data_IF_097485036898
#
_entry.id   IF_097485036898
#
_cell.length_a   1.000
_cell.length_b   1.000
_cell.length_c   1.000
_cell.angle_alpha   90.00
_cell.angle_beta   90.00
_cell.angle_gamma   90.00
#
_symmetry.space_group_name_H-M   'P 1'
#
loop_
_entity.id
_entity.type
_entity.pdbx_description
1 polymer ?
#
# COMPACT_ATOMS: atom_id res chain seq x y z
N UNK A 1 -29.63 -5.38 -8.03
CA UNK A 1 -28.58 -6.92 -8.22
C UNK A 1 -29.14 -7.68 -8.72
N UNK A 2 -28.74 -8.57 -9.50
CA UNK A 2 -28.94 -10.38 -9.23
C UNK A 2 -28.64 -10.84 -8.30
N UNK A 3 -29.47 -11.92 -8.00
CA UNK A 3 -28.79 -12.70 -7.15
C UNK A 3 -27.60 -13.65 -7.29
N UNK A 4 -27.73 -13.94 -8.78
CA UNK A 4 -26.49 -14.41 -9.33
C UNK A 4 -24.91 -13.95 -9.46
N UNK A 5 -25.42 -12.51 -9.23
CA UNK A 5 -23.96 -11.53 -9.63
C UNK A 5 -23.71 -11.09 -7.91
N UNK A 6 -24.73 -11.12 -6.83
CA UNK A 6 -24.07 -11.66 -5.77
C UNK A 6 -23.36 -12.83 -5.14
N UNK A 7 -24.41 -13.31 -5.61
CA UNK A 7 -23.43 -14.94 -5.46
C UNK A 7 -21.93 -15.26 -5.64
N UNK A 8 -21.71 -14.73 -7.56
CA UNK A 8 -20.65 -14.93 -7.92
C UNK A 8 -19.58 -13.60 -6.60
N UNK A 9 -19.87 -12.70 -6.52
CA UNK A 9 -18.99 -11.82 -5.79
C UNK A 9 -18.57 -12.64 -4.34
N UNK A 10 -19.53 -12.80 -3.75
CA UNK A 10 -19.40 -13.83 -2.55
C UNK A 10 -18.43 -15.12 -2.44
N UNK A 11 -18.45 -15.65 -3.77
CA UNK A 11 -18.10 -17.10 -3.59
C UNK A 11 -16.27 -16.47 -4.28
N UNK A 12 -16.46 -15.48 -4.92
CA UNK A 12 -15.05 -15.03 -5.77
C UNK A 12 -14.06 -14.65 -4.63
N UNK A 13 -14.62 -13.77 -3.58
CA UNK A 13 -14.50 -13.14 -2.21
C UNK A 13 -13.44 -14.37 -1.23
N UNK A 14 -14.42 -15.45 -1.41
CA UNK A 14 -14.26 -16.13 -0.49
C UNK A 14 -13.04 -17.30 -0.83
N UNK A 15 -12.56 -16.52 -2.06
CA UNK A 15 -11.90 -18.02 -2.80
C UNK A 15 -12.00 -19.39 -3.14
N UNK A 16 -13.20 -19.35 -3.21
CA UNK A 16 -14.25 -20.36 -4.02
C UNK A 16 -14.44 -20.20 -5.12
N UNK A 17 -13.55 -20.23 -6.19
CA UNK A 17 -13.07 -20.04 -7.43
C UNK A 17 -14.16 -21.32 -8.05
N UNK A 18 -13.95 -22.59 -7.89
CA UNK A 18 -15.09 -23.29 -8.47
C UNK A 18 -16.28 -23.01 -8.45
N UNK A 19 -17.14 -22.54 -7.37
CA UNK A 19 -18.37 -21.90 -7.12
C UNK A 19 -18.51 -20.73 -7.87
N UNK A 20 -17.16 -19.99 -8.17
CA UNK A 20 -17.65 -18.31 -8.58
C UNK A 20 -17.47 -18.83 -9.94
N UNK A 21 -16.59 -20.00 -10.65
CA UNK A 21 -16.58 -19.87 -11.96
C UNK A 21 -18.20 -20.78 -12.36
N UNK A 22 -19.04 -21.52 -11.28
CA UNK A 22 -20.36 -21.80 -12.20
C UNK A 22 -21.21 -20.62 -11.58
N UNK A 23 -21.12 -19.11 -10.67
CA UNK A 23 -21.86 -18.12 -10.76
C UNK A 23 -21.75 -17.71 -12.18
N UNK A 24 -20.40 -17.57 -12.22
CA UNK A 24 -19.99 -16.58 -13.24
C UNK A 24 -20.83 -16.85 -14.94
N UNK A 25 -20.35 -18.83 -15.10
CA UNK A 25 -21.12 -19.25 -16.41
C UNK A 25 -22.29 -19.31 -16.45
N UNK A 26 -23.40 -18.75 -15.16
CA UNK A 26 -24.34 -18.89 -15.28
C UNK A 26 -24.81 -17.84 -15.60
N UNK A 27 -24.14 -16.32 -15.86
CA UNK A 27 -24.34 -15.30 -15.64
C UNK A 27 -25.29 -14.71 -17.20
N UNK A 28 -26.26 -13.92 -17.35
CA UNK A 28 -26.95 -13.27 -19.04
C UNK A 28 -25.47 -12.12 -19.33
N UNK A 29 -25.00 -11.84 -20.04
CA UNK A 29 -23.68 -11.10 -21.57
C UNK A 29 -23.78 -10.05 -20.31
N UNK A 30 -24.63 -9.37 -20.14
CA UNK A 30 -24.40 -8.10 -19.91
C UNK A 30 -23.96 -8.13 -18.27
N UNK A 31 -24.26 -9.02 -17.75
CA UNK A 31 -24.05 -9.27 -16.20
C UNK A 31 -22.44 -9.59 -16.34
N UNK A 32 -21.71 -10.75 -17.23
CA UNK A 32 -20.85 -11.29 -17.51
C UNK A 32 -19.74 -10.00 -18.02
N UNK A 33 -20.49 -8.93 -18.78
CA UNK A 33 -19.33 -7.96 -18.91
C UNK A 33 -19.69 -7.08 -18.03
N UNK A 34 -20.03 -6.81 -17.33
CA UNK A 34 -20.02 -5.94 -15.99
C UNK A 34 -18.94 -6.05 -15.22
N UNK A 35 -18.79 -8.14 -14.62
CA UNK A 35 -18.28 -8.73 -13.69
C UNK A 35 -16.51 -8.42 -14.53
N UNK A 36 -16.23 -8.45 -15.69
CA UNK A 36 -15.12 -7.96 -16.51
C UNK A 36 -14.68 -6.75 -16.46
N UNK A 37 -15.89 -6.09 -16.51
CA UNK A 37 -15.63 -4.33 -16.62
C UNK A 37 -14.80 -4.10 -15.07
N UNK A 38 -15.62 -4.86 -14.07
CA UNK A 38 -15.56 -4.58 -12.54
C UNK A 38 -14.47 -5.22 -12.33
N UNK A 39 -13.62 -6.15 -12.79
CA UNK A 39 -12.29 -7.01 -12.42
C UNK A 39 -11.23 -6.30 -12.91
N UNK A 40 -11.50 -6.09 -14.58
CA UNK A 40 -10.74 -4.94 -14.59
C UNK A 40 -10.19 -3.51 -14.24
N UNK A 41 -11.28 -2.76 -14.12
CA UNK A 41 -11.44 -1.79 -13.25
C UNK A 41 -10.29 -1.69 -11.91
N UNK A 42 -11.08 -2.58 -11.35
CA UNK A 42 -10.15 -2.86 -10.04
C UNK A 42 -8.49 -3.85 -10.06
N UNK A 43 -8.38 -4.22 -11.50
CA UNK A 43 -7.06 -3.98 -12.05
C UNK A 43 -6.17 -2.88 -12.02
N UNK A 44 -6.95 -1.85 -12.85
CA UNK A 44 -6.41 -0.49 -13.01
C UNK A 44 -6.15 0.32 -12.46
N UNK A 45 -7.44 0.90 -11.19
CA UNK A 45 -6.99 1.09 -10.32
C UNK A 45 -6.17 0.77 -9.16
N UNK A 46 -5.36 -0.82 -8.99
CA UNK A 46 -4.61 -1.08 -8.51
C UNK A 46 -3.07 -0.99 -9.37
N UNK A 47 -3.11 -0.35 -10.50
CA UNK A 47 -2.09 0.02 -11.49
C UNK A 47 -1.37 0.93 -11.17
N UNK A 48 -1.97 2.22 -11.29
CA UNK A 48 -1.68 3.53 -11.18
C UNK A 48 -1.45 3.69 -9.57
N UNK A 49 -0.57 3.92 -9.14
CA UNK A 49 -0.34 4.49 -7.70
C UNK A 49 -0.93 6.12 -7.51
N UNK A 50 -1.38 6.44 -6.19
CA UNK A 50 -2.76 7.74 -6.78
C UNK A 50 -0.98 8.89 -5.59
N UNK A 51 -0.19 8.09 -5.00
CA UNK A 51 1.25 9.28 -4.27
C UNK A 51 2.23 8.28 -4.49
N UNK A 52 3.65 9.22 -4.40
CA UNK A 52 4.70 8.56 -4.18
C UNK A 52 5.58 10.05 -3.16
N UNK A 53 5.85 9.25 -1.96
CA UNK A 53 6.51 9.36 -0.94
C UNK A 53 8.12 9.44 -1.12
N UNK A 54 8.76 10.36 -0.99
CA UNK A 54 10.51 10.15 -0.98
C UNK A 54 10.73 10.85 0.30
N UNK A 55 11.82 9.90 0.98
CA UNK A 55 12.44 10.24 2.27
C UNK A 55 13.73 9.80 1.84
N UNK A 56 15.02 11.00 2.55
CA UNK A 56 16.47 10.46 2.64
C UNK A 56 16.73 10.48 3.89
N UNK A 57 17.38 9.53 4.45
CA UNK A 57 17.56 9.50 5.48
C UNK A 57 19.47 8.99 5.85
N UNK A 58 19.98 9.37 6.61
CA UNK A 58 21.44 9.22 7.37
C UNK A 58 21.44 8.34 7.95
N UNK A 59 22.17 7.10 8.10
CA UNK A 59 22.39 6.06 9.35
C UNK A 59 23.51 6.74 10.21
N UNK A 60 23.37 6.76 11.27
CA UNK A 60 24.57 7.64 12.53
C UNK A 60 25.99 6.83 12.49
N UNK A 61 27.03 6.78 12.96
CA UNK A 61 28.09 6.54 12.33
C UNK A 61 28.24 5.08 13.26
N UNK A 62 27.82 4.61 13.83
CA UNK A 62 27.34 2.91 14.48
C UNK A 62 26.90 2.65 14.18
N UNK A 63 25.35 2.80 13.43
CA UNK A 63 24.12 2.29 12.50
C UNK A 63 23.97 1.21 11.25
N UNK A 64 23.45 0.41 11.06
CA UNK A 64 23.58 -0.30 10.15
C UNK A 64 21.75 -0.43 9.36
N UNK A 65 22.09 -0.51 7.85
CA UNK A 65 20.29 -0.72 7.81
C UNK A 65 19.46 -1.36 8.56
N UNK A 66 19.82 -2.82 9.30
CA UNK A 66 19.13 -3.19 9.84
C UNK A 66 18.83 -2.99 10.78
N UNK A 67 19.27 -1.95 11.30
CA UNK A 67 18.92 -1.27 12.58
C UNK A 67 18.13 -0.40 12.64
N UNK A 68 17.89 0.32 11.04
CA UNK A 68 17.50 1.13 10.58
C UNK A 68 16.06 0.63 10.22
N UNK A 69 15.71 -0.43 9.72
CA UNK A 69 15.10 -1.57 9.37
C UNK A 69 14.09 -2.01 10.42
N UNK A 70 14.98 -2.09 11.80
CA UNK A 70 14.41 -2.80 12.99
C UNK A 70 13.42 -1.16 13.41
N UNK A 71 14.21 -0.11 13.54
CA UNK A 71 13.21 0.92 14.30
C UNK A 71 11.96 1.92 12.98
N UNK A 72 12.03 1.07 11.80
CA UNK A 72 11.30 1.74 10.76
C UNK A 72 9.83 1.10 10.95
N UNK A 73 10.46 -0.64 10.84
CA UNK A 73 9.11 -1.70 10.66
C UNK A 73 8.09 -1.20 11.87
N UNK A 74 6.93 -1.08 11.91
CA UNK A 74 5.73 -1.27 12.86
C UNK A 74 5.92 -2.71 13.50
N UNK A 75 5.92 -2.11 14.88
CA UNK A 75 5.36 -3.08 16.21
C UNK A 75 4.27 -3.94 15.82
N UNK A 76 4.08 -5.11 16.36
CA UNK A 76 2.86 -5.54 15.79
C UNK A 76 1.43 -4.83 16.82
N UNK A 77 1.69 -4.57 17.89
CA UNK A 77 1.05 -4.06 18.97
C UNK A 77 0.53 -2.33 18.01
N UNK A 78 1.41 -1.94 17.13
CA UNK A 78 0.97 -0.69 16.06
C UNK A 78 -0.19 -1.04 14.88
N UNK A 79 -0.41 -2.53 15.08
CA UNK A 79 -0.58 -2.95 13.43
C UNK A 79 -2.12 -3.03 13.81
N UNK A 80 -2.84 -3.18 12.54
CA UNK A 80 -4.47 -3.96 12.70
C UNK A 80 -4.17 -5.16 12.25
N UNK A 81 -4.70 -6.38 12.89
CA UNK A 81 -4.38 -7.74 12.36
C UNK A 81 -5.38 -7.67 11.19
N UNK A 82 -5.20 -8.15 10.03
CA UNK A 82 -6.23 -8.59 9.15
C UNK A 82 -5.71 -10.18 8.84
N UNK A 83 -6.78 -10.59 9.02
CA UNK A 83 -7.17 -12.52 8.23
C UNK A 83 -7.59 -12.27 6.99
N UNK A 84 -7.02 -12.96 5.86
CA UNK A 84 -7.11 -13.05 4.58
C UNK A 84 -6.79 -14.60 4.27
N UNK A 85 -8.27 -15.29 4.55
CA UNK A 85 -7.84 -16.87 3.83
C UNK A 85 -6.64 -17.42 5.40
N UNK A 86 -5.85 -18.28 5.11
CA UNK A 86 -5.20 -19.06 6.04
C UNK A 86 -3.74 -17.79 6.49
N UNK A 87 -3.63 -16.89 5.87
CA UNK A 87 -2.49 -15.89 6.06
C UNK A 87 -3.27 -14.58 7.13
N UNK A 88 -2.56 -14.45 7.84
CA UNK A 88 -2.56 -12.77 9.10
C UNK A 88 -1.28 -12.17 8.32
N UNK A 89 -2.09 -11.00 7.93
CA UNK A 89 -1.20 -9.69 7.68
C UNK A 89 -1.24 -8.53 9.06
N UNK A 90 -0.11 -8.03 9.27
CA UNK A 90 -0.06 -6.96 10.05
C UNK A 90 -0.13 -5.38 9.21
N UNK A 91 -1.60 -4.61 9.11
CA UNK A 91 -1.80 -3.37 8.33
C UNK A 91 -1.46 -2.15 9.56
N UNK A 92 -0.41 -2.11 8.96
CA UNK A 92 -0.28 -0.64 9.75
C UNK A 92 -1.04 0.77 9.31
N UNK A 93 -0.84 0.73 7.38
CA UNK A 93 -1.63 1.72 6.58
C UNK A 93 -2.89 1.46 5.93
N UNK A 94 -3.75 2.16 6.47
CA UNK A 94 -5.49 2.18 5.97
C UNK A 94 -5.41 2.02 4.82
N UNK A 95 -4.70 2.14 3.55
CA UNK A 95 -4.67 2.05 2.31
C UNK A 95 -3.55 1.04 1.81
N UNK A 96 -3.29 0.35 1.14
CA UNK A 96 -2.47 0.08 0.11
C UNK A 96 -1.01 0.49 0.18
N UNK A 97 -0.28 0.00 0.92
CA UNK A 97 1.50 1.10 0.58
C UNK A 97 2.29 0.12 0.80
N UNK A 98 3.04 0.18 -0.36
CA UNK A 98 4.53 -0.07 -0.76
C UNK A 98 5.52 0.86 -0.53
N UNK A 99 6.64 -0.16 0.55
CA UNK A 99 7.55 0.87 0.88
C UNK A 99 8.89 0.14 0.21
N UNK A 100 10.14 0.77 -0.41
CA UNK A 100 11.40 0.16 -0.73
C UNK A 100 12.20 1.23 -0.33
N UNK A 101 12.93 0.15 0.54
CA UNK A 101 14.01 1.30 1.03
C UNK A 101 15.59 0.46 0.63
N UNK A 102 16.09 1.65 -0.01
CA UNK A 102 17.50 1.00 -0.95
C UNK A 102 18.92 2.41 -0.06
N UNK A 103 20.30 1.41 -0.30
CA UNK A 103 21.51 2.44 0.31
C UNK A 103 22.26 2.80 -0.42
N UNK A 104 22.20 3.85 -0.53
CA UNK A 104 23.32 4.40 -1.63
C UNK A 104 24.36 3.19 -1.94
N UNK A 105 24.99 2.81 -3.22
CA UNK A 105 25.96 2.14 -3.62
C UNK A 105 27.37 3.26 -3.32
N UNK A 106 27.08 4.61 -3.46
CA UNK A 106 28.79 5.02 -3.28
C UNK A 106 28.47 5.78 -1.84
N UNK A 107 27.41 5.44 -1.06
CA UNK A 107 27.60 6.59 0.65
C UNK A 107 26.40 5.25 1.18
N UNK A 108 27.10 3.89 1.97
CA UNK A 108 26.61 3.22 2.63
C UNK A 108 25.62 3.73 3.95
N UNK A 109 25.94 4.62 4.31
CA UNK A 109 25.61 5.21 5.49
C UNK A 109 23.82 6.18 4.82
N UNK A 110 23.93 6.36 3.38
CA UNK A 110 22.22 7.16 3.08
C UNK A 110 21.41 5.85 2.80
N UNK A 111 20.24 6.17 2.74
CA UNK A 111 19.08 5.45 2.72
C UNK A 111 18.43 6.37 2.13
N UNK A 112 17.26 5.53 0.82
CA UNK A 112 16.47 6.42 -0.03
C UNK A 112 15.36 5.50 0.28
N UNK A 113 13.92 5.96 0.96
CA UNK A 113 12.80 5.17 1.18
C UNK A 113 11.75 6.05 0.10
N UNK A 114 11.13 5.01 -0.58
CA UNK A 114 10.10 5.50 -1.72
C UNK A 114 8.96 4.71 -1.31
N UNK A 115 8.01 5.78 -0.93
CA UNK A 115 6.71 4.64 -0.70
C UNK A 115 5.81 5.17 -1.75
N UNK A 116 4.78 4.33 -2.42
CA UNK A 116 4.14 4.24 -3.53
C UNK A 116 2.57 4.10 -2.18
N UNK A 117 1.76 4.65 -2.96
CA UNK A 117 0.73 4.45 -1.96
C UNK A 117 -0.45 4.26 -3.27
N UNK A 118 -1.63 3.52 -2.52
CA UNK A 118 -2.72 3.30 -3.77
C UNK A 118 -4.24 3.63 -2.88
N UNK A 119 -5.12 4.10 -3.89
CA UNK A 119 -6.75 4.56 -3.12
C UNK A 119 -7.29 3.79 -4.36
N UNK A 120 -8.54 2.97 -3.46
CA UNK A 120 -9.21 2.47 -4.07
C UNK A 120 -10.47 3.21 -4.84
N UNK A 121 -11.25 4.09 -4.26
CA UNK A 121 -12.29 5.31 -4.50
C UNK A 121 -11.84 6.36 -3.95
N UNK A 122 -12.72 7.39 -3.99
CA UNK A 122 -12.55 8.97 -4.05
C UNK A 122 -12.42 9.00 -2.01
N UNK A 123 -13.30 8.14 -1.37
CA UNK A 123 -12.87 8.56 0.02
C UNK A 123 -12.00 8.06 0.63
N UNK A 124 -10.97 7.31 0.08
CA UNK A 124 -9.84 6.92 0.27
C UNK A 124 -8.83 7.96 -0.08
N UNK A 125 -9.00 8.79 -1.22
CA UNK A 125 -8.66 9.28 -1.99
C UNK A 125 -8.15 10.67 -0.85
N UNK A 126 -9.89 11.22 -0.33
CA UNK A 126 -9.94 12.49 0.59
C UNK A 126 -9.16 12.11 1.97
N UNK A 127 -9.19 10.97 2.47
CA UNK A 127 -8.89 10.70 3.72
C UNK A 127 -7.22 10.54 3.65
N UNK A 128 -6.75 10.05 2.20
CA UNK A 128 -5.12 9.59 2.16
C UNK A 128 -4.76 11.34 2.49
N UNK A 129 -5.16 12.85 1.90
CA UNK A 129 -4.84 13.86 1.27
C UNK A 129 -4.71 14.29 2.69
N UNK A 130 -6.07 14.10 3.85
CA UNK A 130 -6.11 14.96 5.07
C UNK A 130 -5.26 14.34 5.83
N UNK A 131 -4.70 12.78 5.53
CA UNK A 131 -3.76 11.94 6.57
C UNK A 131 -2.24 13.08 5.92
N UNK A 132 -1.91 12.69 5.42
CA UNK A 132 -1.04 13.61 4.73
C UNK A 132 -1.13 15.01 5.41
N UNK A 133 -1.80 15.95 5.48
CA UNK A 133 -2.06 17.07 5.79
C UNK A 133 -1.66 17.49 7.65
N UNK A 134 -3.08 16.28 7.88
CA UNK A 134 -2.28 16.30 9.35
C UNK A 134 -1.09 15.41 10.04
N UNK A 135 -0.21 15.03 9.31
CA UNK A 135 0.79 14.14 9.20
C UNK A 135 2.09 15.72 9.40
N UNK A 136 1.74 16.79 8.32
CA UNK A 136 2.31 17.53 8.32
C UNK A 136 2.41 18.80 9.49
N UNK A 137 1.37 18.61 10.13
CA UNK A 137 1.13 19.81 11.47
C UNK A 137 1.10 18.74 12.80
N UNK A 138 1.50 17.47 12.85
CA UNK A 138 2.11 16.64 14.19
C UNK A 138 0.98 16.30 15.09
N UNK A 139 -0.36 15.69 13.98
CA UNK A 139 -1.24 15.09 15.08
C UNK A 139 -1.05 13.92 15.10
N UNK A 140 -0.16 13.09 14.52
CA UNK A 140 0.15 11.60 14.49
C UNK A 140 0.60 10.60 15.31
N UNK A 141 0.29 10.81 16.76
CA UNK A 141 1.11 10.02 17.76
C UNK A 141 1.71 8.84 17.64
N UNK A 142 1.18 7.36 16.65
CA UNK A 142 1.54 6.61 16.24
C UNK A 142 2.75 6.79 15.16
N UNK A 143 2.89 7.92 14.29
CA UNK A 143 3.78 7.82 13.39
C UNK A 143 5.04 8.58 14.40
N UNK A 144 4.35 9.39 14.96
CA UNK A 144 5.90 10.38 15.80
C UNK A 144 6.33 9.10 16.43
N UNK A 145 5.61 7.91 17.39
CA UNK A 145 6.73 6.90 17.99
C UNK A 145 7.32 6.20 17.12
N UNK A 146 7.48 6.02 16.22
CA UNK A 146 7.79 5.30 14.52
C UNK A 146 9.23 6.40 14.29
N UNK A 147 8.84 7.86 14.30
CA UNK A 147 10.13 8.70 13.93
C UNK A 147 10.63 8.88 14.77
N UNK A 148 10.61 8.97 16.22
CA UNK A 148 11.22 8.78 17.54
C UNK A 148 12.21 7.60 17.55
N UNK A 149 11.60 6.63 17.14
CA UNK A 149 12.94 5.13 17.10
C UNK A 149 13.62 5.60 15.95
N UNK A 150 13.45 6.29 14.90
CA UNK A 150 13.94 6.16 13.33
C UNK A 150 15.29 7.03 13.83
N UNK A 151 14.61 8.28 14.78
CA UNK A 151 15.91 9.43 14.91
C UNK A 151 16.92 8.48 16.09
N UNK A 152 17.01 7.50 16.67
CA UNK A 152 17.70 7.28 17.60
C UNK A 152 18.79 6.70 16.55
N UNK A 153 18.67 6.39 15.10
CA UNK A 153 19.25 5.19 14.56
C UNK A 153 19.60 6.14 12.91
N UNK A 154 19.05 6.84 12.46
CA UNK A 154 18.96 7.85 11.25
C UNK A 154 18.33 9.14 11.66
N UNK A 155 19.12 10.12 10.83
CA UNK A 155 18.54 11.66 10.38
C UNK A 155 17.74 11.21 9.18
N UNK A 156 17.07 12.14 9.01
CA UNK A 156 15.90 11.94 7.73
C UNK A 156 15.14 13.35 7.24
N UNK A 157 15.07 13.33 6.38
CA UNK A 157 14.30 14.48 5.48
C UNK A 157 13.18 14.33 4.39
N UNK A 158 12.07 14.71 4.56
CA UNK A 158 11.08 14.40 3.72
C UNK A 158 11.38 15.10 2.42
N UNK A 159 11.84 14.62 1.47
CA UNK A 159 11.98 15.54 -0.15
C UNK A 159 10.91 15.36 -0.69
N UNK A 160 9.74 14.86 -0.85
CA UNK A 160 8.81 15.34 -1.34
C UNK A 160 7.05 14.39 -1.18
N UNK A 161 6.12 14.75 -1.38
CA UNK A 161 5.48 14.21 -1.86
C UNK A 161 4.82 14.13 -3.14
N UNK A 162 4.49 13.70 -3.75
CA UNK A 162 4.31 13.95 -5.44
C UNK A 162 2.85 12.56 -5.34
N UNK A 163 2.01 13.74 -6.73
CA UNK A 163 1.08 13.16 -7.16
C UNK A 163 1.44 12.01 -8.44
N UNK A 164 1.10 11.20 -8.56
CA UNK A 164 1.79 10.28 -9.87
C UNK A 164 0.92 10.38 -11.33
N UNK A 165 1.43 11.34 -12.19
CA UNK A 165 0.70 11.51 -13.29
C UNK A 165 0.51 10.27 -14.10
N UNK A 166 1.60 9.31 -14.19
CA UNK A 166 1.61 7.79 -14.85
C UNK A 166 2.73 7.16 -14.69
N UNK A 167 2.22 5.72 -14.70
CA UNK A 167 2.74 5.33 -13.99
C UNK A 167 3.11 3.74 -15.58
N UNK A 168 4.55 4.32 -16.24
CA UNK A 168 5.34 3.56 -17.17
C UNK A 168 5.86 2.32 -17.11
N UNK A 169 5.56 1.12 -17.31
CA UNK A 169 6.11 0.03 -17.89
C UNK A 169 7.00 -0.40 -18.88
N UNK A 170 8.73 0.69 -19.00
CA UNK A 170 9.10 0.95 -19.83
C UNK A 170 10.32 -0.67 -19.96
N UNK A 171 10.40 -1.39 -19.86
CA UNK A 171 10.60 -3.06 -19.50
C UNK A 171 9.50 -4.34 -19.79
N UNK A 172 10.32 -5.20 -19.97
CA UNK A 172 9.59 -6.43 -20.34
C UNK A 172 8.34 -6.75 -18.78
N UNK A 173 7.11 -6.61 -19.11
CA UNK A 173 6.55 -6.99 -17.50
C UNK A 173 6.49 -8.28 -17.63
N UNK A 174 6.75 -8.65 -15.91
CA UNK A 174 6.27 -9.75 -15.24
C UNK A 174 5.58 -10.30 -14.98
#
# INVERSE_FOLDING_TARGET
MSSQLIAFWKSFRNKDFSSAQEQFDALESNNKQAVLAELFQKSEYHRTPAMVSVLRRRLHDNQSFRDFYQAWFPREDMCKKIEMGRQVYQQHFETPVRVINAINNNDPKEIISVGITWVTNKEEEQGLWEYIKNASTGENKNNELRHDRIEEVAEGELLGVFRVETDDNLGTPF
#
